data_IF_043376754610
#
_entry.id   IF_043376754610
#
_cell.length_a   1.000
_cell.length_b   1.000
_cell.length_c   1.000
_cell.angle_alpha   90.00
_cell.angle_beta   90.00
_cell.angle_gamma   90.00
#
_symmetry.space_group_name_H-M   'P 1'
#
loop_
_entity.id
_entity.type
_entity.pdbx_description
1 polymer ?
#
# COMPACT_ATOMS: atom_id res chain seq x y z
N UNK A 1 -0.60 -5.11 9.35
CA UNK A 1 -0.83 -4.83 7.52
C UNK A 1 -1.05 -3.46 7.80
N UNK A 2 -0.03 -2.38 6.79
CA UNK A 2 -0.53 -0.74 6.52
C UNK A 2 -1.02 -0.96 5.25
N UNK A 3 -1.81 -0.27 5.06
CA UNK A 3 -2.21 0.63 3.82
C UNK A 3 -1.86 1.59 3.47
N UNK A 4 -2.04 2.37 2.67
CA UNK A 4 -1.26 3.48 2.01
C UNK A 4 -1.74 3.54 0.59
N UNK A 5 -1.51 5.14 0.39
CA UNK A 5 -1.74 5.66 -1.41
C UNK A 5 -0.73 6.21 -1.61
N UNK A 6 -0.87 6.94 -2.90
CA UNK A 6 -0.15 7.30 -3.60
C UNK A 6 0.37 8.67 -3.60
N UNK A 7 0.16 9.91 -2.94
CA UNK A 7 0.89 11.16 -2.34
C UNK A 7 1.77 10.96 -1.95
N UNK A 8 2.22 12.68 -2.30
CA UNK A 8 3.19 13.23 -2.68
C UNK A 8 4.50 12.60 -2.56
N UNK A 9 5.33 11.42 -1.07
CA UNK A 9 6.05 11.07 -1.04
C UNK A 9 6.02 9.94 -0.19
N UNK A 10 5.70 8.57 -0.62
CA UNK A 10 4.87 7.74 -0.17
C UNK A 10 6.11 7.04 0.07
N UNK A 11 7.18 6.99 -0.43
CA UNK A 11 8.60 6.47 0.57
C UNK A 11 8.99 6.89 1.41
N UNK A 12 8.79 8.89 1.96
CA UNK A 12 9.15 8.62 3.24
C UNK A 12 8.36 7.96 4.28
N UNK A 13 7.21 7.69 4.02
CA UNK A 13 6.09 6.73 5.36
C UNK A 13 6.81 5.87 5.59
N UNK A 14 7.41 4.66 4.75
CA UNK A 14 8.19 3.68 5.23
C UNK A 14 9.78 3.88 5.99
N UNK A 15 10.29 5.04 5.36
CA UNK A 15 11.79 5.51 5.94
C UNK A 15 11.22 5.84 7.28
N UNK A 16 9.63 6.61 7.51
CA UNK A 16 10.16 6.59 9.04
C UNK A 16 9.19 6.04 9.93
N UNK A 17 8.37 5.20 9.12
CA UNK A 17 8.05 3.38 9.79
C UNK A 17 9.12 2.92 10.29
N UNK A 18 10.06 2.68 9.79
CA UNK A 18 11.70 2.03 9.51
C UNK A 18 12.11 2.76 10.63
N UNK A 19 12.54 4.12 11.03
CA UNK A 19 13.53 4.87 12.00
C UNK A 19 12.70 4.38 13.03
N UNK A 20 10.71 4.02 13.33
CA UNK A 20 10.64 4.18 14.76
C UNK A 20 10.50 2.39 14.71
N UNK A 21 11.52 1.78 14.68
CA UNK A 21 11.72 0.45 14.93
C UNK A 21 11.07 -0.78 14.46
N UNK A 22 9.91 -0.33 13.26
CA UNK A 22 8.72 -1.63 13.03
C UNK A 22 9.47 -2.20 11.53
N UNK A 23 9.70 -3.57 12.33
CA UNK A 23 9.90 -4.07 10.80
C UNK A 23 9.08 -4.26 9.61
N UNK A 24 9.40 -3.50 8.67
CA UNK A 24 8.62 -2.99 7.33
C UNK A 24 8.90 -3.76 6.61
N UNK A 25 8.34 -4.68 5.55
CA UNK A 25 8.22 -4.92 4.27
C UNK A 25 7.26 -4.38 3.54
N UNK A 26 8.29 -3.22 2.23
CA UNK A 26 7.54 -2.68 1.29
C UNK A 26 7.51 -3.24 0.03
N UNK A 27 6.11 -3.46 -0.41
CA UNK A 27 6.31 -3.84 -1.83
C UNK A 27 6.46 -2.77 -2.89
N UNK A 28 7.28 -3.40 -3.98
CA UNK A 28 7.81 -2.42 -5.25
C UNK A 28 7.64 -3.23 -6.28
N UNK A 29 7.23 -2.19 -7.53
CA UNK A 29 7.42 -2.49 -8.91
C UNK A 29 9.07 -2.10 -9.28
N UNK A 30 9.35 -3.58 -9.69
CA UNK A 30 10.92 -3.00 -10.56
C UNK A 30 10.75 -1.91 -11.77
N UNK A 31 11.63 -1.30 -12.02
CA UNK A 31 11.83 -0.55 -12.62
C UNK A 31 11.82 -1.49 -14.29
N UNK A 32 12.00 -1.14 -15.32
CA UNK A 32 11.72 -1.96 -16.88
C UNK A 32 12.99 -1.67 -17.64
N UNK A 33 14.02 -0.45 -17.11
CA UNK A 33 15.39 -1.12 -17.21
C UNK A 33 16.30 -1.61 -16.04
N UNK A 34 16.42 -2.50 -16.28
CA UNK A 34 17.20 -3.56 -15.13
C UNK A 34 18.85 -2.94 -14.86
N UNK A 35 19.51 -3.02 -15.17
CA UNK A 35 20.57 -1.68 -14.64
C UNK A 35 19.76 -0.57 -13.65
N UNK A 36 18.95 0.31 -14.37
CA UNK A 36 18.63 1.33 -13.17
C UNK A 36 18.08 1.02 -11.77
N UNK A 37 17.38 -0.45 -11.58
CA UNK A 37 16.50 -1.40 -11.16
C UNK A 37 17.73 -1.61 -9.95
N UNK A 38 18.82 -2.21 -10.15
CA UNK A 38 19.42 -2.71 -9.42
C UNK A 38 20.08 -1.60 -8.54
N UNK A 39 19.95 -0.23 -9.49
CA UNK A 39 21.50 0.70 -8.17
C UNK A 39 19.65 1.30 -7.35
N UNK A 40 18.72 1.66 -7.38
CA UNK A 40 17.06 1.96 -7.00
C UNK A 40 16.98 0.92 -6.54
N UNK A 41 17.11 -0.39 -6.21
CA UNK A 41 16.88 -1.00 -5.44
C UNK A 41 18.18 -1.23 -3.86
N UNK A 42 19.36 -0.50 -4.12
CA UNK A 42 20.59 -0.86 -3.46
C UNK A 42 19.79 1.08 -2.77
N UNK A 43 19.59 1.86 -3.34
CA UNK A 43 18.74 2.70 -2.76
C UNK A 43 17.98 3.38 -1.88
N UNK A 44 17.05 2.17 -2.26
CA UNK A 44 15.92 2.05 -1.22
C UNK A 44 16.26 1.21 0.17
N UNK A 45 16.87 -0.09 -0.22
CA UNK A 45 17.23 -0.63 0.62
C UNK A 45 18.10 -0.08 1.83
N UNK A 46 19.34 0.85 1.50
CA UNK A 46 19.54 1.89 2.10
C UNK A 46 18.79 2.70 2.57
N UNK A 47 18.11 3.44 2.38
CA UNK A 47 17.78 4.90 2.52
C UNK A 47 16.08 4.67 2.74
N UNK A 48 15.72 3.70 2.41
CA UNK A 48 14.06 3.92 2.56
C UNK A 48 13.20 2.52 3.50
N UNK A 49 13.55 1.69 3.27
CA UNK A 49 13.26 0.79 4.07
C UNK A 49 13.95 -0.68 3.63
N UNK A 50 14.76 -1.41 4.72
CA UNK A 50 15.51 -2.72 4.37
C UNK A 50 14.90 -4.12 3.68
N UNK A 51 13.70 -4.05 4.29
CA UNK A 51 12.99 -5.63 3.45
C UNK A 51 11.82 -4.61 2.34
N UNK A 52 13.17 -4.95 1.24
CA UNK A 52 12.14 -4.60 -0.18
C UNK A 52 11.73 -6.34 -0.87
N UNK A 53 10.27 -6.22 -1.35
CA UNK A 53 9.66 -7.22 -1.87
C UNK A 53 8.94 -6.57 -2.97
N UNK A 54 9.58 -7.41 -4.56
CA UNK A 54 9.42 -7.21 -5.59
C UNK A 54 7.68 -7.84 -5.74
N UNK A 55 7.21 -6.69 -6.57
CA UNK A 55 5.69 -7.42 -7.15
C UNK A 55 5.48 -9.01 -7.82
N UNK A 56 5.17 -9.31 -7.65
CA UNK A 56 4.92 -10.97 -8.71
C UNK A 56 4.49 -11.86 -7.94
N UNK A 57 4.42 -13.39 -8.27
CA UNK A 57 4.06 -14.36 -7.70
C UNK A 57 5.11 -14.85 -6.70
N UNK A 58 6.30 -14.83 -6.38
CA UNK A 58 7.79 -14.75 -5.47
C UNK A 58 7.04 -13.78 -4.36
N UNK A 59 6.71 -12.42 -4.67
CA UNK A 59 6.61 -11.53 -3.70
C UNK A 59 5.45 -12.18 -2.85
N UNK A 60 4.27 -12.59 -3.29
CA UNK A 60 3.07 -12.67 -2.41
C UNK A 60 3.98 -14.00 -1.57
N UNK A 61 4.61 -14.63 -1.47
CA UNK A 61 5.59 -15.79 -0.96
C UNK A 61 5.55 -15.34 0.23
N UNK A 62 6.63 -13.84 0.05
CA UNK A 62 7.81 -13.50 0.63
C UNK A 62 6.46 -12.74 1.25
N UNK A 63 5.40 -12.00 1.19
CA UNK A 63 4.80 -11.47 2.16
C UNK A 63 3.91 -12.57 3.31
N UNK A 64 3.86 -13.43 2.80
CA UNK A 64 3.42 -14.75 3.48
C UNK A 64 4.19 -14.97 5.03
N UNK A 65 5.59 -15.18 4.24
CA UNK A 65 6.63 -15.54 5.38
C UNK A 65 7.16 -14.11 5.91
N UNK A 66 6.77 -12.93 5.97
CA UNK A 66 6.87 -12.25 6.78
C UNK A 66 5.71 -11.61 7.24
N UNK A 67 4.55 -12.15 7.02
CA UNK A 67 3.23 -12.07 8.18
C UNK A 67 3.55 -13.30 9.59
N UNK A 68 4.02 -14.19 8.92
CA UNK A 68 4.20 -15.42 9.62
C UNK A 68 5.20 -15.18 10.70
N UNK A 69 6.54 -14.07 10.24
CA UNK A 69 7.18 -13.94 11.53
C UNK A 69 6.78 -13.09 12.34
N UNK A 70 5.46 -12.00 11.99
CA UNK A 70 4.96 -11.04 12.93
C UNK A 70 5.55 -10.04 12.07
N UNK A 71 6.16 -9.69 10.99
CA UNK A 71 6.52 -8.48 10.47
C UNK A 71 5.45 -7.49 10.01
N UNK A 72 5.17 -6.18 9.85
CA UNK A 72 4.29 -5.72 9.14
C UNK A 72 4.78 -5.51 7.76
N UNK A 73 3.41 -5.52 6.67
CA UNK A 73 3.71 -4.86 5.19
C UNK A 73 2.78 -3.98 4.84
N UNK A 74 3.66 -3.37 4.11
CA UNK A 74 2.80 -2.04 3.35
C UNK A 74 2.66 -2.11 2.00
N UNK A 75 1.14 -2.16 1.48
CA UNK A 75 0.87 -2.33 0.58
C UNK A 75 0.36 -1.04 -0.10
N UNK A 76 0.41 -0.69 -1.13
CA UNK A 76 -0.34 0.38 -2.09
C UNK A 76 -1.18 -0.33 -2.72
N UNK A 77 -2.87 0.25 -2.19
CA UNK A 77 -4.11 -0.44 -2.80
C UNK A 77 -4.64 0.73 -3.89
N UNK A 78 -4.25 1.74 -4.21
CA UNK A 78 -4.90 3.10 -5.05
C UNK A 78 -4.63 2.67 -6.43
N UNK A 79 -3.75 1.78 -7.15
CA UNK A 79 -3.09 1.50 -7.76
C UNK A 79 -3.83 0.67 -8.88
N UNK A 80 -4.10 1.08 -9.80
CA UNK A 80 -4.81 0.17 -10.88
C UNK A 80 -3.86 -1.47 -11.35
N UNK A 81 -4.93 -2.85 -10.51
CA UNK A 81 -3.94 -3.59 -10.88
C UNK A 81 -4.80 -4.58 -12.29
N UNK A 82 -4.16 -4.79 -13.01
CA UNK A 82 -5.04 -5.73 -14.46
C UNK A 82 -5.96 -7.05 -13.82
N UNK A 83 -4.85 -7.82 -12.97
CA UNK A 83 -6.21 -9.17 -12.34
C UNK A 83 -6.87 -8.64 -11.13
N UNK A 84 -7.13 -7.54 -11.00
CA UNK A 84 -7.82 -7.05 -9.69
C UNK A 84 -9.35 -7.36 -10.05
N UNK A 85 -10.21 -7.14 -8.97
CA UNK A 85 -11.80 -7.55 -8.98
C UNK A 85 -12.46 -5.61 -9.35
N UNK A 86 -13.21 -6.23 -10.29
CA UNK A 86 -13.95 -4.30 -10.75
C UNK A 86 -14.87 -4.01 -9.00
N UNK A 87 -14.52 -3.53 -8.22
CA UNK A 87 -15.11 -2.73 -7.53
C UNK A 87 -15.54 -1.46 -7.13
N UNK A 88 -16.32 -0.53 -6.92
CA UNK A 88 -16.89 0.55 -6.41
C UNK A 88 -14.96 1.60 -5.95
N UNK A 89 -14.92 2.60 -6.87
CA UNK A 89 -14.41 3.84 -5.95
C UNK A 89 -14.76 4.91 -6.76
N UNK A 90 -14.73 5.82 -5.52
CA UNK A 90 -15.35 7.08 -6.21
C UNK A 90 -16.95 7.16 -7.16
N UNK A 91 -17.69 6.06 -6.96
CA UNK A 91 -18.95 5.99 -7.59
C UNK A 91 -19.05 5.29 -9.31
N UNK A 92 -17.15 5.15 -9.53
CA UNK A 92 -17.36 4.05 -10.47
C UNK A 92 -16.38 2.98 -10.03
N UNK A 93 -16.61 1.68 -10.88
CA UNK A 93 -15.93 0.27 -11.07
C UNK A 93 -14.63 0.60 -11.36
N UNK A 94 -13.31 0.37 -10.31
CA UNK A 94 -11.87 0.58 -10.52
C UNK A 94 -11.66 -1.43 -10.36
N UNK A 95 -10.77 -1.41 -11.06
CA UNK A 95 -9.87 -2.71 -10.82
C UNK A 95 -9.06 -2.66 -9.70
N UNK A 96 -8.82 -3.27 -8.58
CA UNK A 96 -8.80 -3.35 -7.43
C UNK A 96 -7.86 -4.50 -6.57
N UNK A 97 -6.68 -4.34 -6.14
CA UNK A 97 -5.87 -5.36 -5.74
C UNK A 97 -6.46 -6.12 -4.39
N UNK A 98 -6.96 -7.79 -5.00
CA UNK A 98 -7.72 -8.81 -3.71
C UNK A 98 -6.44 -8.79 -2.80
N UNK A 99 -5.51 -8.55 -2.91
CA UNK A 99 -4.26 -9.13 -2.10
C UNK A 99 -4.23 -9.00 -0.37
N UNK A 100 -4.53 -7.88 0.06
CA UNK A 100 -4.97 -7.04 1.33
C UNK A 100 -6.15 -7.96 1.87
N UNK A 101 -7.34 -7.73 0.77
CA UNK A 101 -8.25 -8.44 1.30
C UNK A 101 -8.34 -10.53 1.77
N UNK A 102 -7.10 -10.84 1.02
CA UNK A 102 -6.80 -12.83 0.90
C UNK A 102 -5.93 -12.49 2.22
N UNK A 103 -5.24 -11.29 2.62
CA UNK A 103 -4.37 -11.66 3.62
C UNK A 103 -5.14 -11.47 4.83
N UNK A 104 -6.13 -10.39 4.84
CA UNK A 104 -7.21 -9.87 6.16
C UNK A 104 -7.96 -11.70 6.23
N UNK A 105 -8.40 -12.32 5.28
CA UNK A 105 -8.99 -13.62 5.46
C UNK A 105 -8.09 -15.02 5.95
N UNK A 106 -6.72 -14.98 5.84
CA UNK A 106 -6.34 -16.03 5.81
C UNK A 106 -5.22 -15.77 7.59
N UNK A 107 -5.03 -14.68 7.61
CA UNK A 107 -4.02 -14.42 8.71
C UNK A 107 -4.59 -13.87 9.68
N UNK A 108 -5.87 -13.26 9.67
CA UNK A 108 -6.65 -12.03 10.72
C UNK A 108 -6.00 -10.82 10.97
N UNK A 109 -5.48 -10.40 10.05
CA UNK A 109 -3.77 -9.18 10.49
C UNK A 109 -5.06 -8.10 10.62
N UNK A 110 -4.81 -7.37 11.38
CA UNK A 110 -4.80 -5.73 11.56
C UNK A 110 -4.76 -4.84 10.51
N UNK A 111 -5.38 -4.38 10.17
CA UNK A 111 -5.34 -3.35 8.92
C UNK A 111 -4.90 -1.62 9.26
N UNK A 112 -4.08 -1.00 9.11
CA UNK A 112 -3.40 0.12 9.30
C UNK A 112 -3.57 1.04 8.51
N UNK A 113 -4.43 1.97 8.35
CA UNK A 113 -4.39 3.19 6.89
C UNK A 113 -3.27 4.10 7.51
N UNK A 114 -2.41 4.74 6.58
CA UNK A 114 -1.20 5.14 6.89
C UNK A 114 -1.24 6.17 5.64
N UNK A 115 -1.35 7.44 5.50
CA UNK A 115 -0.82 8.70 4.51
C UNK A 115 -0.30 9.67 5.03
N UNK A 116 0.23 10.22 3.89
CA UNK A 116 1.15 11.61 4.36
C UNK A 116 1.17 12.50 3.30
N UNK A 117 1.09 13.82 4.13
CA UNK A 117 0.56 14.91 3.46
C UNK A 117 1.98 15.99 3.37
N UNK A 118 2.04 16.92 1.88
CA UNK A 118 3.29 17.82 2.42
C UNK A 118 2.36 19.17 3.08
N UNK A 119 2.84 19.71 4.17
CA UNK A 119 1.89 20.89 4.55
C UNK A 119 2.54 22.08 3.79
N UNK A 120 3.91 22.15 3.41
CA UNK A 120 4.59 23.24 2.80
C UNK A 120 6.23 22.84 2.44
N UNK A 121 6.22 23.29 1.34
CA UNK A 121 7.74 23.29 0.61
C UNK A 121 8.07 21.79 0.93
N UNK A 122 9.32 21.31 2.27
CA UNK A 122 9.76 20.10 2.37
C UNK A 122 9.44 19.69 3.29
N UNK A 123 8.33 20.14 4.17
CA UNK A 123 7.45 19.15 5.76
C UNK A 123 6.76 18.71 5.49
N UNK A 124 6.47 17.27 5.64
CA UNK A 124 5.55 16.33 5.14
C UNK A 124 4.89 15.92 6.63
N UNK A 125 3.56 15.66 6.76
CA UNK A 125 3.09 15.14 8.17
C UNK A 125 2.37 13.97 8.11
N UNK A 126 3.06 12.74 8.64
CA UNK A 126 2.30 11.34 8.46
C UNK A 126 1.13 10.86 9.61
N UNK A 127 0.07 10.48 9.15
CA UNK A 127 -0.93 10.63 9.59
C UNK A 127 -0.78 8.64 9.93
N UNK A 128 -1.12 8.21 10.83
CA UNK A 128 -1.75 7.27 11.20
C UNK A 128 -2.93 6.34 11.98
N UNK A 129 -3.57 5.97 11.11
CA UNK A 129 -4.93 5.85 11.60
C UNK A 129 -4.82 4.72 12.91
N UNK A 130 -5.88 4.74 13.72
CA UNK A 130 -6.20 3.58 14.66
C UNK A 130 -6.15 2.49 13.42
N UNK A 131 -5.56 1.14 14.51
CA UNK A 131 -6.29 -0.40 13.24
C UNK A 131 -7.04 -0.91 13.32
N UNK A 132 -7.67 -1.11 12.25
CA UNK A 132 -8.79 -1.30 11.87
C UNK A 132 -9.01 -3.58 11.57
N UNK A 133 -10.01 -3.48 12.47
CA UNK A 133 -10.58 -5.06 12.25
C UNK A 133 -11.36 -5.41 11.63
N UNK A 134 -11.00 -6.04 10.39
CA UNK A 134 -12.16 -6.53 9.76
C UNK A 134 -12.01 -8.04 9.66
N UNK A 135 -13.61 -8.39 9.90
CA UNK A 135 -14.04 -9.76 10.16
C UNK A 135 -13.54 -10.52 8.73
N UNK A 136 -12.80 -11.74 8.83
CA UNK A 136 -12.31 -12.59 7.72
C UNK A 136 -13.62 -13.58 7.63
N UNK A 137 -14.69 -13.04 8.39
CA UNK A 137 -15.98 -14.01 7.40
C UNK A 137 -16.61 -12.94 6.29
N UNK A 138 -16.14 -12.13 6.48
CA UNK A 138 -16.56 -11.05 4.84
C UNK A 138 -16.11 -11.34 3.71
N UNK A 139 -16.58 -11.74 2.59
CA UNK A 139 -16.01 -11.89 0.85
C UNK A 139 -15.02 -10.78 1.05
N UNK A 140 -14.51 -11.26 -0.12
CA UNK A 140 -13.35 -10.67 -0.57
C UNK A 140 -13.52 -9.02 -1.50
N UNK A 141 -14.58 -9.84 -1.91
CA UNK A 141 -15.46 -8.24 -2.74
C UNK A 141 -15.72 -7.28 -1.86
N UNK A 142 -16.35 -7.74 -0.41
CA UNK A 142 -17.31 -6.65 0.39
C UNK A 142 -15.80 -5.97 1.50
N UNK A 143 -14.47 -7.01 1.69
CA UNK A 143 -13.28 -6.64 2.14
C UNK A 143 -12.78 -5.16 1.20
N UNK A 144 -12.60 -5.93 -0.11
CA UNK A 144 -11.68 -5.09 -1.10
C UNK A 144 -12.91 -3.94 -1.33
N UNK A 145 -14.04 -3.94 -1.11
CA UNK A 145 -15.11 -2.52 -1.53
C UNK A 145 -14.59 -1.79 -0.22
N UNK A 146 -15.16 -2.35 0.90
CA UNK A 146 -14.48 -1.52 2.34
C UNK A 146 -13.06 -0.57 2.30
N UNK A 147 -12.07 -1.62 2.01
CA UNK A 147 -10.35 -0.69 1.40
C UNK A 147 -10.89 0.42 0.95
N UNK A 148 -11.68 0.38 -0.20
CA UNK A 148 -11.73 1.61 -1.38
C UNK A 148 -12.47 2.50 -0.46
N UNK A 149 -13.28 2.19 0.43
CA UNK A 149 -14.20 3.39 1.03
C UNK A 149 -13.09 4.30 2.06
N UNK A 150 -12.63 3.22 2.79
CA UNK A 150 -11.36 3.80 3.62
C UNK A 150 -10.39 4.76 2.47
N UNK A 151 -9.56 4.40 1.53
CA UNK A 151 -8.96 5.05 0.39
C UNK A 151 -9.81 6.01 0.08
N UNK A 152 -10.62 5.93 -0.14
CA UNK A 152 -11.56 7.73 -0.42
C UNK A 152 -11.73 8.57 0.45
N UNK A 153 -11.80 8.18 1.42
CA UNK A 153 -11.88 9.40 2.63
C UNK A 153 -10.83 9.56 3.03
N UNK A 154 -9.28 9.36 2.67
CA UNK A 154 -7.95 9.28 3.02
C UNK A 154 -7.53 10.46 1.61
N UNK A 155 -8.24 10.46 0.33
CA UNK A 155 -7.91 11.27 -0.43
C UNK A 155 -8.88 12.17 -0.29
N UNK A 156 -9.79 12.20 0.48
CA UNK A 156 -11.02 13.53 0.54
C UNK A 156 -10.22 15.02 0.96
N UNK A 157 -9.29 14.35 1.95
CA UNK A 157 -8.82 14.88 3.11
C UNK A 157 -8.13 16.23 2.36
N UNK A 158 -7.34 15.38 1.24
CA UNK A 158 -6.05 16.50 0.93
C UNK A 158 -6.24 15.93 -0.97
N UNK A 159 -7.59 15.93 -1.56
CA UNK A 159 -7.55 15.63 -3.01
C UNK A 159 -6.70 16.14 -3.92
N UNK A 160 -5.69 17.55 -3.61
CA UNK A 160 -4.59 18.29 -4.42
C UNK A 160 -3.39 16.98 -4.49
N UNK A 161 -3.50 16.62 -3.47
CA UNK A 161 -2.06 15.61 -3.41
C UNK A 161 -2.16 14.06 -3.73
N UNK A 162 -3.30 13.86 -3.89
CA UNK A 162 -3.67 12.39 -5.08
C UNK A 162 -2.88 12.43 -6.33
N UNK A 163 -1.86 11.35 -6.61
CA UNK A 163 -1.75 11.55 -8.00
C UNK A 163 -2.43 10.90 -8.96
N UNK A 164 -3.09 11.96 -9.29
CA UNK A 164 -4.20 12.05 -10.84
C UNK A 164 -3.74 11.21 -11.92
N UNK A 165 -2.38 11.41 -12.39
CA UNK A 165 -1.92 10.98 -13.24
C UNK A 165 -2.01 9.65 -13.71
N UNK A 166 -2.35 8.29 -12.56
CA UNK A 166 -2.57 7.04 -12.38
C UNK A 166 -3.75 7.04 -13.07
N UNK A 167 -4.31 6.79 -13.85
CA UNK A 167 -5.93 6.24 -14.76
C UNK A 167 -6.08 5.11 -13.63
N UNK A 168 -6.99 5.52 -12.67
CA UNK A 168 -7.39 4.11 -12.11
C UNK A 168 -8.37 3.71 -12.42
N UNK A 169 -9.17 4.44 -13.34
CA UNK A 169 -10.55 3.86 -14.12
C UNK A 169 -10.22 2.91 -15.26
N UNK A 170 -8.98 3.21 -15.94
CA UNK A 170 -8.50 2.99 -17.01
C UNK A 170 -9.25 1.25 -16.76
N UNK A 171 -10.16 1.54 -18.89
CA UNK A 171 -10.56 -0.36 -19.22
C UNK A 171 -9.69 -0.83 -19.54
#
# INVERSE_FOLDING_TARGET
MCIRDSFNNFELMALQIEKAGIDLCAIYRPLNNIYLNKTMEGIRKKFICKNQIEKGRSGTRKIIENLNKGNSVALMIDQRVREGIKTNFFGKPASTTTIPAQLIKKYSCDLVPIYIERERKYYFKMYISEPIKISSKKSIDEITGHLNKILEKMILKNIDQWIWTHDRWKK
#
